data_IF_648799664509
#
_entry.id   IF_648799664509
#
_cell.length_a   1.000
_cell.length_b   1.000
_cell.length_c   1.000
_cell.angle_alpha   90.00
_cell.angle_beta   90.00
_cell.angle_gamma   90.00
#
_symmetry.space_group_name_H-M   'P 1'
#
loop_
_entity.id
_entity.type
_entity.pdbx_description
1 polymer ?
#
# COMPACT_ATOMS: atom_id res chain seq x y z
N UNK A 1 0.66 -13.08 -2.91
CA UNK A 1 -0.35 -13.84 -3.96
C UNK A 1 -0.87 -12.70 -4.67
N UNK A 2 -1.57 -11.46 -4.09
CA UNK A 2 -2.42 -9.98 -4.92
C UNK A 2 -1.33 -10.00 -5.74
N UNK A 3 0.33 -9.45 -5.07
CA UNK A 3 0.61 -9.17 -6.07
C UNK A 3 1.14 -9.76 -7.66
N UNK A 4 1.53 -11.10 -7.29
CA UNK A 4 1.71 -12.62 -8.72
C UNK A 4 0.20 -12.01 -9.54
N UNK A 5 -0.58 -12.15 -8.80
CA UNK A 5 -2.61 -12.43 -9.73
C UNK A 5 -2.25 -10.55 -10.48
N UNK A 6 -2.03 -9.97 -9.89
CA UNK A 6 -1.46 -8.51 -10.41
C UNK A 6 -0.31 -8.14 -11.52
N UNK A 7 0.61 -8.87 -11.47
CA UNK A 7 1.35 -8.49 -12.48
C UNK A 7 1.11 -10.04 -13.58
N UNK A 8 0.61 -11.17 -13.57
CA UNK A 8 0.65 -12.29 -13.82
C UNK A 8 -0.84 -12.59 -14.90
N UNK A 9 -1.66 -11.56 -14.31
CA UNK A 9 -3.53 -12.06 -14.25
C UNK A 9 -4.11 -10.67 -14.58
N UNK A 10 -3.18 -9.44 -14.48
CA UNK A 10 -4.06 -8.50 -14.34
C UNK A 10 -5.70 -7.92 -14.67
N UNK A 11 -5.84 -8.92 -16.28
CA UNK A 11 -6.28 -8.70 -17.08
C UNK A 11 -7.93 -8.89 -16.55
N UNK A 12 -7.93 -10.42 -15.22
CA UNK A 12 -8.69 -10.63 -15.18
C UNK A 12 -9.71 -9.97 -13.53
N UNK A 13 -8.97 -9.13 -13.02
CA UNK A 13 -9.48 -8.76 -12.20
C UNK A 13 -9.68 -7.49 -12.34
N UNK A 14 -10.68 -6.82 -11.48
CA UNK A 14 -11.26 -5.15 -11.79
C UNK A 14 -10.23 -4.14 -10.90
N UNK A 15 -9.51 -4.70 -9.89
CA UNK A 15 -9.01 -4.50 -8.95
C UNK A 15 -8.05 -5.11 -7.64
N UNK A 16 -7.42 -3.94 -7.29
CA UNK A 16 -6.29 -5.07 -6.10
C UNK A 16 -6.11 -4.06 -4.80
N UNK A 17 -6.23 -5.21 -3.62
CA UNK A 17 -6.30 -4.45 -2.40
C UNK A 17 -4.95 -5.09 -1.45
N UNK A 18 -3.83 -5.45 -1.65
CA UNK A 18 -2.99 -5.89 -1.00
C UNK A 18 -3.03 -5.14 0.09
N UNK A 19 -3.07 -6.54 1.11
CA UNK A 19 -2.37 -6.79 2.99
C UNK A 19 -1.65 -7.33 2.96
N UNK A 20 -1.07 -6.52 3.37
CA UNK A 20 0.71 -7.15 4.41
C UNK A 20 1.31 -7.90 3.02
N UNK A 21 1.45 -7.28 1.70
CA UNK A 21 1.95 -7.69 0.88
C UNK A 21 3.61 -8.47 1.01
N UNK A 22 3.75 -9.79 0.67
CA UNK A 22 5.16 -9.86 0.56
C UNK A 22 5.87 -9.71 -0.32
N UNK A 23 5.48 -9.24 -1.30
CA UNK A 23 6.34 -9.27 -2.45
C UNK A 23 7.35 -8.31 -2.72
N UNK A 24 8.80 -8.63 -2.33
CA UNK A 24 10.00 -7.62 -2.38
C UNK A 24 10.15 -6.58 -2.99
N UNK A 25 10.18 -5.55 -3.10
CA UNK A 25 10.27 -4.44 -3.70
C UNK A 25 11.74 -4.48 -4.95
N UNK A 26 12.75 -5.35 -4.17
CA UNK A 26 13.97 -5.41 -5.31
C UNK A 26 13.78 -6.60 -6.50
N UNK A 27 12.53 -7.65 -6.23
CA UNK A 27 12.06 -8.40 -7.20
C UNK A 27 10.59 -7.82 -8.37
N UNK A 28 10.45 -6.34 -8.03
CA UNK A 28 9.71 -5.66 -8.93
C UNK A 28 10.45 -4.84 -9.64
N UNK A 29 10.75 -5.21 -11.53
CA UNK A 29 11.32 -4.31 -11.91
C UNK A 29 10.14 -3.24 -12.22
N UNK A 30 11.00 -1.93 -12.80
CA UNK A 30 10.57 -1.10 -13.51
C UNK A 30 9.18 -1.34 -14.93
N UNK A 31 9.87 -2.37 -15.53
CA UNK A 31 8.56 -2.67 -16.08
C UNK A 31 7.32 -2.93 -15.74
N UNK A 32 7.69 -4.29 -14.28
CA UNK A 32 6.36 -4.71 -14.13
C UNK A 32 5.64 -3.11 -13.42
N UNK A 33 6.27 -1.87 -13.02
CA UNK A 33 5.62 -0.58 -12.25
C UNK A 33 5.12 -0.32 -13.76
N UNK A 34 5.66 0.04 -14.50
CA UNK A 34 4.95 0.36 -15.81
C UNK A 34 3.79 -0.12 -16.46
N UNK A 35 3.73 -1.31 -16.31
CA UNK A 35 2.61 -2.21 -16.32
C UNK A 35 1.13 -2.38 -15.75
N UNK A 36 1.51 -2.31 -14.44
CA UNK A 36 0.26 -1.92 -13.03
C UNK A 36 0.09 -0.89 -13.26
N UNK A 37 0.48 0.30 -13.43
CA UNK A 37 0.42 1.49 -12.78
C UNK A 37 -1.29 2.37 -12.65
N UNK A 38 -1.60 1.54 -14.06
CA UNK A 38 -2.91 2.02 -14.33
C UNK A 38 -3.95 1.64 -14.35
N UNK A 39 -3.61 0.39 -12.73
CA UNK A 39 -4.67 -0.45 -12.20
C UNK A 39 -5.17 0.37 -11.06
N UNK A 40 -6.26 -0.60 -11.13
CA UNK A 40 -6.87 0.16 -9.04
C UNK A 40 -6.29 -0.49 -8.15
N UNK A 41 -5.63 -0.68 -7.09
CA UNK A 41 -4.80 -0.55 -6.30
C UNK A 41 -5.02 0.10 -5.05
N UNK A 42 -5.14 -0.76 -4.00
CA UNK A 42 -5.20 -0.13 -2.64
C UNK A 42 -4.97 -1.25 -1.12
N UNK A 43 -3.45 -0.53 -1.30
CA UNK A 43 -2.62 -1.64 -0.20
C UNK A 43 -3.31 -1.19 1.32
N UNK A 44 -3.10 -1.99 2.11
CA UNK A 44 -2.66 -1.99 3.25
C UNK A 44 -2.01 -2.23 4.31
N UNK A 45 -1.43 -2.00 5.38
CA UNK A 45 -0.36 -2.35 6.12
C UNK A 45 -0.28 -1.64 7.55
N UNK A 46 0.53 -2.49 8.40
CA UNK A 46 0.83 -1.77 9.75
C UNK A 46 2.46 -1.73 9.48
N UNK A 47 2.84 -0.25 10.08
CA UNK A 47 4.16 0.02 9.80
C UNK A 47 4.96 -0.70 11.01
N UNK A 48 4.60 -0.97 11.89
CA UNK A 48 5.84 -2.35 12.87
C UNK A 48 5.35 -3.56 12.75
N UNK A 49 5.04 -3.82 11.24
CA UNK A 49 5.09 -5.09 10.85
C UNK A 49 6.25 -6.13 10.67
N UNK A 50 6.59 -6.72 11.63
CA UNK A 50 7.96 -7.39 11.69
C UNK A 50 8.06 -8.79 10.43
N UNK A 51 7.05 -9.49 10.36
CA UNK A 51 6.90 -10.56 9.35
C UNK A 51 7.13 -10.15 8.10
N UNK A 52 6.12 -9.01 7.55
CA UNK A 52 6.91 -8.47 6.47
C UNK A 52 6.74 -7.13 6.58
N UNK A 53 8.38 -6.99 6.14
CA UNK A 53 8.89 -5.27 6.73
C UNK A 53 8.26 -4.17 5.52
N UNK A 54 7.62 -3.24 6.02
CA UNK A 54 7.19 -2.22 4.61
C UNK A 54 8.26 -1.33 4.04
N UNK A 55 9.46 -1.32 4.65
CA UNK A 55 10.82 -0.47 3.93
C UNK A 55 11.25 -1.51 2.98
N UNK A 56 10.69 -2.90 2.82
CA UNK A 56 11.05 -3.47 2.10
C UNK A 56 10.54 -4.26 0.44
N UNK A 57 8.88 -3.41 0.98
CA UNK A 57 7.84 -4.15 0.53
C UNK A 57 6.80 -3.27 0.24
N UNK A 58 6.20 -2.86 0.71
CA UNK A 58 4.90 -2.31 -0.13
C UNK A 58 5.15 -0.56 0.20
N UNK A 59 5.79 0.05 0.86
CA UNK A 59 6.30 1.76 0.92
C UNK A 59 6.99 1.90 -0.16
N UNK A 60 8.38 1.34 -0.32
CA UNK A 60 8.86 1.69 -2.11
C UNK A 60 7.55 1.35 -3.16
N UNK A 61 7.45 -0.21 -2.98
CA UNK A 61 6.38 -0.22 -4.13
C UNK A 61 5.48 0.97 -4.61
N UNK A 62 5.33 1.35 -3.19
CA UNK A 62 3.66 2.87 -3.85
C UNK A 62 4.10 3.90 -4.56
N UNK A 63 5.50 3.91 -4.06
CA UNK A 63 6.11 5.38 -4.61
C UNK A 63 6.89 5.33 -5.65
N UNK A 64 7.02 4.26 -6.09
CA UNK A 64 7.63 3.96 -7.24
C UNK A 64 6.09 4.05 -8.42
N UNK A 65 4.91 2.81 -7.76
CA UNK A 65 3.61 3.26 -8.75
C UNK A 65 3.77 4.71 -8.82
N UNK A 66 3.61 5.28 -7.68
CA UNK A 66 2.82 6.74 -7.47
C UNK A 66 4.11 7.66 -8.67
N UNK A 67 5.36 7.65 -8.22
CA UNK A 67 6.47 8.39 -9.76
C UNK A 67 6.12 7.60 -10.97
N UNK A 68 5.67 6.82 -11.41
CA UNK A 68 5.06 6.57 -12.66
C UNK A 68 4.31 7.17 -13.73
N UNK A 69 3.14 7.43 -12.44
CA UNK A 69 1.84 8.40 -12.77
C UNK A 69 0.58 7.59 -12.57
N UNK A 70 0.88 6.62 -11.29
CA UNK A 70 -0.22 6.10 -10.67
C UNK A 70 -1.50 7.08 -10.20
N UNK A 71 -2.95 7.03 -10.77
CA UNK A 71 -3.67 7.23 -11.00
C UNK A 71 -4.71 7.00 -9.91
N UNK A 72 -5.13 5.56 -9.84
CA UNK A 72 -5.79 4.97 -9.01
C UNK A 72 -5.34 4.08 -7.77
N UNK A 73 -4.06 4.40 -7.37
CA UNK A 73 -3.19 3.41 -6.20
C UNK A 73 -3.62 4.57 -5.45
N UNK A 74 -4.07 3.64 -4.02
CA UNK A 74 -4.43 3.84 -2.92
C UNK A 74 -2.99 3.39 -1.62
N UNK A 75 -3.24 3.76 -0.26
CA UNK A 75 -2.60 3.15 0.51
C UNK A 75 -2.96 3.69 1.80
N UNK A 76 -3.02 3.07 2.63
CA UNK A 76 -3.59 2.94 4.04
C UNK A 76 -2.26 2.06 4.65
N UNK A 77 -1.51 2.89 5.59
CA UNK A 77 -0.79 2.46 6.80
C UNK A 77 -0.96 2.94 7.97
N UNK A 78 -0.97 1.57 8.95
CA UNK A 78 -1.41 1.90 10.31
C UNK A 78 -0.11 2.20 11.39
N UNK A 79 -0.26 2.85 12.63
CA UNK A 79 0.87 2.56 13.86
C UNK A 79 0.93 1.38 13.90
N UNK A 80 -0.06 0.58 14.41
CA UNK A 80 -0.04 -0.58 15.08
C UNK A 80 -1.78 -1.42 14.61
N UNK A 81 -1.28 -2.96 15.32
CA UNK A 81 -2.97 -3.51 15.21
C UNK A 81 -3.33 -3.84 16.16
N UNK A 82 -4.33 -3.13 16.84
CA UNK A 82 -5.61 -3.22 17.95
C UNK A 82 -6.66 -3.62 17.62
N UNK A 83 -7.45 -4.25 18.75
CA UNK A 83 -8.63 -4.48 18.67
C UNK A 83 -9.79 -3.78 18.44
N UNK A 84 -10.67 -3.83 18.25
CA UNK A 84 -11.96 -3.29 18.08
C UNK A 84 -12.37 -2.45 19.14
N UNK A 85 -12.79 -3.86 19.74
CA UNK A 85 -13.46 -4.66 20.87
C UNK A 85 -12.62 -3.58 22.23
N UNK A 86 -10.97 -4.05 22.38
CA UNK A 86 -10.22 -3.05 23.23
C UNK A 86 -9.15 -2.58 22.38
N UNK A 87 -9.28 -1.70 22.30
CA UNK A 87 -7.97 -0.66 21.63
C UNK A 87 -6.59 -0.76 22.41
N UNK A 88 -6.69 -1.37 23.79
CA UNK A 88 -5.59 -1.83 25.15
C UNK A 88 -5.16 -3.27 24.00
N UNK A 89 -5.68 -3.80 23.71
CA UNK A 89 -5.19 -5.00 23.21
C UNK A 89 -4.25 -4.77 21.41
N UNK A 90 -3.25 -4.84 21.67
CA UNK A 90 -1.60 -4.72 20.85
C UNK A 90 -1.63 -5.85 20.27
N UNK A 91 -2.41 -6.32 18.81
CA UNK A 91 -1.91 -7.44 17.93
C UNK A 91 -0.31 -7.26 17.38
N UNK A 92 0.44 -8.55 16.56
CA UNK A 92 1.11 -8.27 16.04
C UNK A 92 1.14 -7.64 14.81
N UNK A 93 1.97 -6.50 14.31
CA UNK A 93 1.76 -5.43 13.22
C UNK A 93 1.66 -6.24 11.77
N UNK A 94 1.83 -7.42 11.64
CA UNK A 94 1.22 -8.20 9.93
C UNK A 94 0.09 -8.66 10.37
N UNK A 95 -0.85 -8.14 11.05
CA UNK A 95 -2.39 -8.56 11.02
C UNK A 95 -3.19 -7.59 11.11
N UNK A 96 -2.60 -6.75 9.75
CA UNK A 96 -3.51 -5.62 9.33
C UNK A 96 -4.65 -5.71 8.67
N UNK A 97 -5.32 -7.06 8.39
CA UNK A 97 -6.02 -7.92 8.04
C UNK A 97 -7.53 -7.39 8.93
N UNK A 98 -6.93 -7.11 10.24
CA UNK A 98 -7.94 -7.04 11.27
C UNK A 98 -9.23 -5.60 10.76
N UNK A 99 -7.97 -4.02 10.17
CA UNK A 99 -8.88 -3.29 9.91
C UNK A 99 -9.67 -3.35 9.06
N UNK A 100 -9.50 -4.40 7.38
CA UNK A 100 -9.84 -4.76 6.64
C UNK A 100 -11.56 -5.33 6.78
N UNK A 101 -11.09 -6.49 7.66
CA UNK A 101 -12.57 -7.28 8.05
C UNK A 101 -13.30 -6.28 8.80
N UNK A 102 -13.24 -5.61 9.50
CA UNK A 102 -13.88 -4.74 10.55
C UNK A 102 -14.25 -3.21 10.01
N UNK A 103 -13.78 -3.45 8.69
CA UNK A 103 -14.67 -2.00 7.87
C UNK A 103 -13.65 -0.44 8.34
N UNK A 104 -12.70 -0.90 8.78
CA UNK A 104 -11.74 0.21 9.60
C UNK A 104 -10.50 0.73 8.57
N UNK A 105 -10.86 0.72 7.16
CA UNK A 105 -9.63 1.09 6.70
C UNK A 105 -10.12 2.43 5.62
N UNK A 106 -10.09 3.52 6.77
CA UNK A 106 -11.00 4.66 6.10
C UNK A 106 -10.21 6.14 5.97
N UNK A 107 -9.07 5.74 6.06
CA UNK A 107 -8.11 6.73 5.26
C UNK A 107 -6.59 6.14 4.44
N UNK A 108 -5.97 6.74 4.02
CA UNK A 108 -5.03 7.01 3.09
C UNK A 108 -3.82 8.45 3.08
N UNK A 109 -3.12 8.22 2.22
CA UNK A 109 -2.09 8.89 2.11
C UNK A 109 -2.46 9.88 0.89
N UNK A 110 -1.93 11.45 0.90
CA UNK A 110 -2.48 12.03 0.04
C UNK A 110 -1.12 11.93 -1.30
N UNK A 111 -1.99 11.25 -2.63
CA UNK A 111 -0.39 11.19 -3.48
C UNK A 111 0.34 12.19 -4.17
N UNK A 112 -0.21 13.47 -4.08
CA UNK A 112 0.49 14.42 -4.45
C UNK A 112 1.49 14.80 -3.57
N UNK A 113 1.53 14.58 -2.18
CA UNK A 113 2.56 15.11 -1.69
C UNK A 113 3.50 13.79 -1.41
N UNK A 114 3.22 12.18 -1.75
CA UNK A 114 3.70 11.00 -1.64
C UNK A 114 4.91 11.58 -3.09
N UNK A 115 3.90 11.87 -4.21
CA UNK A 115 4.89 12.28 -5.09
C UNK A 115 6.47 13.45 -5.20
N UNK A 116 5.56 14.15 -4.63
CA UNK A 116 6.58 15.42 -4.31
C UNK A 116 7.88 15.17 -3.10
N UNK A 117 7.14 13.96 -2.02
CA UNK A 117 8.69 13.25 -1.53
C UNK A 117 9.36 12.64 -1.97
N UNK A 118 8.91 11.87 -3.36
CA UNK A 118 9.69 11.06 -3.99
C UNK A 118 11.44 11.54 -4.62
N UNK A 119 11.37 12.76 -4.30
CA UNK A 119 13.22 12.87 -5.17
C UNK A 119 13.68 13.57 -3.46
N UNK A 120 13.30 13.36 -2.20
CA UNK A 120 13.96 13.07 -1.02
C UNK A 120 14.10 11.64 -0.63
N UNK A 121 13.61 10.50 -1.23
CA UNK A 121 14.18 8.86 -0.43
C UNK A 121 14.90 8.38 -1.63
N UNK A 122 15.24 7.98 -0.82
CA UNK A 122 16.19 6.77 -1.42
C UNK A 122 16.07 5.27 -1.35
N UNK A 123 16.19 4.74 -1.97
CA UNK A 123 15.33 2.95 -2.27
C UNK A 123 16.93 2.27 -2.71
N UNK A 124 17.41 1.81 -1.62
CA UNK A 124 18.84 0.35 -2.46
C UNK A 124 18.64 -0.55 -2.10
N UNK A 125 18.74 -1.43 -3.15
CA UNK A 125 18.75 -3.14 -3.08
C UNK A 125 17.36 -2.80 -2.68
N UNK A 126 16.20 -2.47 -3.30
CA UNK A 126 14.71 -2.56 -3.08
C UNK A 126 14.29 -2.11 -1.80
N UNK A 127 15.07 -2.17 -0.83
CA UNK A 127 14.46 -1.32 0.43
C UNK A 127 14.90 0.67 0.77
N UNK A 128 13.73 1.28 1.17
CA UNK A 128 13.83 2.21 1.52
C UNK A 128 14.49 2.76 2.41
N UNK A 129 15.56 2.98 2.35
CA UNK A 129 16.89 3.46 3.55
C UNK A 129 16.63 5.02 4.25
N UNK A 130 16.17 6.06 2.92
CA UNK A 130 15.77 7.03 3.92
C UNK A 130 14.80 7.18 5.24
N UNK A 131 15.49 8.10 6.00
CA UNK A 131 14.96 8.29 7.41
C UNK A 131 13.53 9.28 7.43
N UNK A 132 13.50 10.30 6.38
CA UNK A 132 12.79 11.59 6.71
C UNK A 132 11.96 10.99 5.52
N UNK A 133 11.30 10.52 5.85
CA UNK A 133 10.18 10.13 4.03
C UNK A 133 8.96 10.44 4.68
N UNK A 134 7.94 10.65 3.69
CA UNK A 134 6.68 11.04 3.99
C UNK A 134 5.71 9.72 4.28
N UNK A 135 5.59 8.64 3.70
CA UNK A 135 5.18 7.65 3.50
C UNK A 135 5.30 6.53 5.11
N UNK A 136 4.63 7.39 6.22
CA UNK A 136 4.77 7.16 7.36
C UNK A 136 3.27 6.85 8.10
N UNK A 137 2.95 5.80 8.98
CA UNK A 137 1.87 6.19 9.75
C UNK A 137 1.10 7.72 10.01
N UNK A 138 1.82 8.65 10.34
CA UNK A 138 1.82 9.58 11.14
C UNK A 138 0.67 10.69 9.77
N UNK A 139 1.07 10.65 8.60
CA UNK A 139 0.75 11.18 7.87
C UNK A 139 -0.34 10.76 6.56
N UNK A 140 -0.81 9.47 7.45
CA UNK A 140 -1.82 8.75 6.53
C UNK A 140 -2.92 9.15 7.08
N UNK A 141 -3.40 10.33 6.40
CA UNK A 141 -4.85 11.30 7.36
C UNK A 141 -5.59 11.74 6.06
N UNK A 142 -5.44 11.88 5.21
CA UNK A 142 -6.90 11.88 3.88
C UNK A 142 -7.87 11.18 4.31
N UNK A 143 -9.09 11.22 4.22
CA UNK A 143 -10.30 10.61 4.22
C UNK A 143 -10.43 9.63 2.75
N UNK A 144 -10.84 8.36 2.90
CA UNK A 144 -10.75 7.41 1.67
C UNK A 144 -11.75 6.43 2.70
N UNK A 145 -12.19 5.19 2.01
CA UNK A 145 -12.72 4.18 2.25
C UNK A 145 -12.06 3.06 1.37
N UNK A 146 -11.66 2.47 1.94
CA UNK A 146 -11.31 1.32 0.93
C UNK A 146 -12.72 0.77 0.75
N UNK A 147 -13.54 0.29 1.19
CA UNK A 147 -14.66 -1.36 0.68
C UNK A 147 -15.92 -0.11 -0.32
N UNK A 148 -15.71 1.55 -0.34
CA UNK A 148 -16.31 2.12 -1.06
C UNK A 148 -15.64 2.14 -2.06
N UNK A 149 -14.76 2.74 -2.41
CA UNK A 149 -13.63 2.79 -3.32
C UNK A 149 -13.71 1.11 -4.10
N UNK A 150 -13.52 0.40 -3.30
CA UNK A 150 -13.67 -1.08 -4.12
C UNK A 150 -15.03 -1.30 -4.88
N UNK A 151 -16.19 -0.95 -3.99
CA UNK A 151 -17.34 -1.19 -5.03
C UNK A 151 -17.81 -0.48 -6.09
N UNK A 152 -16.91 0.88 -6.15
CA UNK A 152 -17.53 1.22 -7.56
C UNK A 152 -16.54 1.14 -8.51
N UNK A 153 -15.00 0.29 -8.31
CA UNK A 153 -13.67 0.00 -9.58
C UNK A 153 -15.09 -1.08 -10.39
N UNK A 154 -15.07 -0.65 -11.84
CA UNK A 154 -15.19 -1.45 -12.84
C UNK A 154 -13.81 -1.45 -14.07
N UNK A 155 -13.58 -2.75 -14.41
CA UNK A 155 -13.19 -2.73 -15.78
C UNK A 155 -13.44 -1.96 -16.61
N UNK A 156 -12.91 -1.24 -16.85
CA UNK A 156 -13.55 -0.34 -18.39
C UNK A 156 -12.70 -1.45 -19.56
N UNK A 157 -13.65 -1.54 -20.28
CA UNK A 157 -13.48 -2.64 -21.53
C UNK A 157 -12.67 -1.47 -22.88
#
# INVERSE_FOLDING_TARGET
MTMNLMFEHGDYFTAFYPICEAYMNKNISDEMIEQVKDYNIWFLQSEDDTTVNPLMTTIPSYYRLINAGAKNVHFTLKDRVVGSDDPSSVYFGHYAWVYAFNDDVKKEFDNSKTLADFTNITIEGGELTSTNNYVTNANCSVDGNMWAWLSAQTKTN
#
